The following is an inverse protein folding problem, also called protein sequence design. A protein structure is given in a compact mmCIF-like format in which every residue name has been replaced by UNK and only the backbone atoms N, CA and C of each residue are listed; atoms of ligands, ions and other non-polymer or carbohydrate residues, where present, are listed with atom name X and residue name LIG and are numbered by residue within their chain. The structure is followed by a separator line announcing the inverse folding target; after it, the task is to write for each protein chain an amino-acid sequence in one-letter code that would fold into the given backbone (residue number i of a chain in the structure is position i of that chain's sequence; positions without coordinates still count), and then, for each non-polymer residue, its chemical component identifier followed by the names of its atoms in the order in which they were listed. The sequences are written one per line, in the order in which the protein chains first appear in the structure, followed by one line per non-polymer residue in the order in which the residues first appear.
data_IF_201554646087
#
_entry.id   IF_201554646087
#
_cell.length_a   1.000
_cell.length_b   1.000
_cell.length_c   1.000
_cell.angle_alpha   90.00
_cell.angle_beta   90.00
_cell.angle_gamma   90.00
#
_symmetry.space_group_name_H-M   'P 1'
#
loop_
_entity.id
_entity.type
_entity.pdbx_description
1 polymer ?
#
# COMPACT_ATOMS: atom_id res chain seq x y z
N UNK A 1 5.58 16.88 -25.83
CA UNK A 1 4.91 17.46 -24.43
C UNK A 1 4.48 16.77 -23.57
N UNK A 2 4.64 16.73 -22.92
CA UNK A 2 4.38 15.51 -21.68
C UNK A 2 3.70 16.70 -20.79
N UNK A 3 2.29 15.87 -20.10
CA UNK A 3 1.72 16.41 -19.32
C UNK A 3 1.77 15.47 -18.28
N UNK A 4 1.88 15.87 -16.79
CA UNK A 4 2.08 15.30 -15.91
C UNK A 4 0.72 15.65 -14.75
N UNK A 5 -0.20 14.54 -14.13
CA UNK A 5 -1.34 15.03 -13.09
C UNK A 5 -0.61 13.79 -12.01
N UNK A 6 -0.80 14.30 -11.09
CA UNK A 6 -0.16 13.24 -9.74
C UNK A 6 -0.96 13.93 -8.68
N UNK A 7 -0.68 12.73 -7.61
CA UNK A 7 -1.49 13.46 -5.92
C UNK A 7 0.07 12.81 -4.96
N UNK A 8 1.21 12.67 -5.70
CA UNK A 8 2.71 12.30 -4.69
C UNK A 8 3.07 13.66 -4.38
N UNK A 9 3.13 14.18 -3.28
CA UNK A 9 4.07 15.17 -2.52
C UNK A 9 5.87 15.18 -2.90
N UNK A 10 6.00 14.02 -3.15
CA UNK A 10 7.64 13.52 -3.90
C UNK A 10 7.57 13.81 -5.27
N UNK A 11 6.62 14.36 -6.19
CA UNK A 11 7.09 14.31 -7.78
C UNK A 11 7.58 15.24 -8.11
N UNK A 12 8.79 15.05 -8.77
CA UNK A 12 9.58 15.61 -9.09
C UNK A 12 9.77 16.81 -10.35
N UNK A 13 8.42 16.89 -10.50
CA UNK A 13 7.60 18.00 -11.69
C UNK A 13 8.64 17.23 -13.05
N UNK A 14 8.99 16.45 -13.63
CA UNK A 14 9.34 15.72 -14.56
C UNK A 14 9.04 15.64 -16.49
N UNK A 15 7.08 16.62 -16.18
CA UNK A 15 6.91 16.89 -17.19
C UNK A 15 6.56 18.39 -17.55
N UNK A 16 6.42 18.18 -19.29
CA UNK A 16 6.79 19.99 -19.80
C UNK A 16 5.53 20.86 -19.25
N UNK A 17 4.77 20.06 -18.26
CA UNK A 17 3.67 21.00 -17.42
C UNK A 17 2.63 20.00 -16.49
N UNK A 18 2.88 20.35 -15.16
CA UNK A 18 2.80 19.61 -14.16
C UNK A 18 1.81 20.13 -13.32
N UNK A 19 0.48 19.45 -13.24
CA UNK A 19 -0.38 19.49 -11.93
C UNK A 19 -0.48 18.43 -10.93
N UNK A 20 -0.05 18.80 -9.86
CA UNK A 20 0.52 17.96 -8.38
C UNK A 20 0.13 18.79 -7.53
N UNK A 21 -1.06 17.58 -6.87
CA UNK A 21 -2.15 18.23 -6.08
C UNK A 21 -1.90 17.19 -4.47
N UNK A 22 -0.79 17.63 -3.49
CA UNK A 22 -0.30 16.53 -2.49
C UNK A 22 -1.71 15.90 -1.10
N UNK A 23 -2.77 17.07 -1.69
CA UNK A 23 -3.86 17.15 -0.59
C UNK A 23 -4.95 16.03 -0.95
N UNK A 24 -4.81 15.65 -2.38
CA UNK A 24 -6.12 15.01 -3.08
C UNK A 24 -5.95 13.32 -2.44
N UNK A 25 -6.88 13.01 -2.15
CA UNK A 25 -6.74 11.22 -1.91
C UNK A 25 -6.31 10.15 -2.92
N UNK A 26 -6.23 10.78 -4.23
CA UNK A 26 -6.51 9.72 -5.00
C UNK A 26 -6.06 10.75 -6.24
N UNK A 27 -5.28 10.33 -7.44
CA UNK A 27 -5.30 11.24 -8.68
C UNK A 27 -6.64 10.96 -9.59
N UNK A 28 -7.56 10.27 -9.37
CA UNK A 28 -8.80 9.58 -9.96
C UNK A 28 -9.98 11.40 -9.44
N UNK A 29 -9.57 11.53 -7.99
CA UNK A 29 -10.24 12.44 -7.48
C UNK A 29 -9.77 14.27 -8.14
N UNK A 30 -8.62 14.36 -8.60
CA UNK A 30 -7.99 15.66 -9.69
C UNK A 30 -8.72 15.45 -11.02
N UNK A 31 -8.75 14.07 -11.62
CA UNK A 31 -9.25 13.85 -12.70
C UNK A 31 -10.79 14.27 -12.62
N UNK A 32 -11.72 14.27 -11.60
CA UNK A 32 -13.29 14.50 -11.54
C UNK A 32 -13.41 16.11 -11.08
N UNK A 33 -12.47 16.90 -10.64
CA UNK A 33 -12.22 18.15 -10.45
C UNK A 33 -12.02 19.10 -12.03
N UNK A 34 -11.49 18.12 -12.50
CA UNK A 34 -11.17 18.83 -14.02
C UNK A 34 -11.81 18.58 -15.09
N UNK A 35 -12.48 17.33 -14.89
CA UNK A 35 -13.84 17.23 -15.43
C UNK A 35 -14.81 18.12 -15.73
N UNK A 36 -15.23 18.18 -14.38
CA UNK A 36 -15.88 19.05 -14.11
C UNK A 36 -15.50 20.81 -14.13
N UNK A 37 -14.63 21.09 -14.09
CA UNK A 37 -13.71 22.45 -14.88
C UNK A 37 -13.95 22.78 -16.25
N UNK A 38 -13.65 21.80 -16.98
CA UNK A 38 -13.72 21.07 -17.97
C UNK A 38 -15.43 21.17 -19.01
N UNK A 39 -16.06 21.22 -18.30
CA UNK A 39 -17.76 20.33 -18.98
C UNK A 39 -17.65 19.07 -19.51
N UNK A 40 -16.68 18.49 -19.08
CA UNK A 40 -16.50 17.14 -19.85
C UNK A 40 -17.27 16.46 -19.02
N UNK A 41 -18.38 15.37 -19.79
CA UNK A 41 -19.33 14.64 -19.72
C UNK A 41 -18.47 13.00 -19.26
N UNK A 42 -18.89 13.05 -18.04
CA UNK A 42 -18.97 11.75 -17.02
C UNK A 42 -20.05 10.44 -17.54
N UNK A 43 -19.35 9.52 -18.21
CA UNK A 43 -20.38 8.46 -18.22
C UNK A 43 -19.96 7.69 -17.42
N UNK A 44 -20.93 6.19 -17.61
CA UNK A 44 -21.06 5.27 -16.24
C UNK A 44 -19.58 5.03 -16.60
N UNK A 45 -19.02 4.03 -17.49
CA UNK A 45 -17.86 3.59 -17.61
C UNK A 45 -16.39 4.35 -17.08
N UNK A 46 -16.43 5.64 -17.53
CA UNK A 46 -15.60 6.53 -16.71
C UNK A 46 -15.64 6.58 -15.58
N UNK A 47 -17.19 7.03 -14.81
CA UNK A 47 -17.40 6.98 -13.17
C UNK A 47 -17.16 5.87 -12.66
N UNK A 48 -16.74 4.50 -13.14
CA UNK A 48 -16.48 3.43 -12.73
C UNK A 48 -15.00 3.48 -12.77
N UNK A 49 -14.26 3.92 -13.51
CA UNK A 49 -13.00 3.51 -13.57
C UNK A 49 -12.40 5.21 -12.31
N UNK A 50 -13.27 5.92 -12.05
CA UNK A 50 -12.57 7.31 -11.59
C UNK A 50 -13.09 6.61 -10.39
N UNK A 51 -13.98 6.06 -9.39
CA UNK A 51 -14.17 5.30 -8.62
C UNK A 51 -13.64 4.20 -7.95
N UNK A 52 -13.54 3.35 -8.88
CA UNK A 52 -12.36 2.60 -8.74
C UNK A 52 -11.10 2.97 -8.28
N UNK A 53 -10.17 3.98 -9.12
CA UNK A 53 -8.88 4.51 -8.36
C UNK A 53 -9.17 5.40 -7.13
N UNK A 54 -10.17 6.01 -6.74
CA UNK A 54 -10.56 6.54 -5.41
C UNK A 54 -10.42 5.43 -4.48
N UNK A 55 -11.57 4.56 -4.75
CA UNK A 55 -11.79 3.26 -3.79
C UNK A 55 -10.16 2.49 -3.49
N UNK A 56 -9.04 1.90 -4.04
CA UNK A 56 -7.67 1.71 -4.47
C UNK A 56 -6.72 3.03 -3.39
N UNK A 57 -6.62 3.71 -4.04
CA UNK A 57 -5.60 4.98 -3.54
C UNK A 57 -6.44 4.72 -2.13
N UNK A 58 -7.20 5.51 -1.48
CA UNK A 58 -7.90 5.49 -0.34
C UNK A 58 -8.39 4.22 0.86
N UNK A 59 -7.72 3.14 0.13
CA UNK A 59 -8.24 1.34 0.71
C UNK A 59 -9.53 1.75 1.30
N UNK A 60 -10.46 2.27 0.34
CA UNK A 60 -12.14 1.81 0.63
C UNK A 60 -12.12 3.12 1.48
N UNK A 61 -11.99 4.55 1.36
CA UNK A 61 -12.13 5.64 2.48
C UNK A 61 -11.21 5.58 3.25
N UNK A 62 -10.80 4.63 3.93
CA UNK A 62 -9.98 4.29 5.04
C UNK A 62 -8.80 5.47 5.30
N UNK A 63 -7.79 6.02 4.39
CA UNK A 63 -6.70 7.45 4.25
C UNK A 63 -7.00 7.97 3.14
N UNK A 64 -6.64 9.57 4.05
CA UNK A 64 -6.65 10.49 3.32
C UNK A 64 -8.11 11.21 2.74
N UNK A 65 -9.32 10.14 2.68
CA UNK A 65 -10.31 10.84 2.41
C UNK A 65 -11.01 11.94 3.34
N UNK A 66 -11.26 13.10 2.26
CA UNK A 66 -11.69 14.07 2.93
C UNK A 66 -13.50 14.25 2.50
N UNK A 67 -14.06 15.36 2.87
CA UNK A 67 -15.53 15.93 2.83
C UNK A 67 -15.75 16.04 1.58
N UNK A 68 -14.82 16.52 0.29
CA UNK A 68 -14.33 16.38 -1.21
C UNK A 68 -14.61 15.78 -1.54
N UNK A 69 -13.80 14.27 -1.11
CA UNK A 69 -13.76 12.91 -1.61
C UNK A 69 -15.09 12.41 -2.00
N UNK A 70 -15.82 12.70 -0.49
CA UNK A 70 -16.57 12.46 -0.16
C UNK A 70 -18.14 12.78 -1.87
N UNK A 71 -18.33 13.79 -1.80
CA UNK A 71 -18.81 14.84 -2.74
C UNK A 71 -18.21 14.19 -3.82
N UNK A 72 -17.42 13.89 -4.27
CA UNK A 72 -17.22 13.35 -6.00
C UNK A 72 -17.42 11.87 -5.83
N UNK A 73 -17.23 10.92 -4.96
CA UNK A 73 -17.83 9.87 -4.95
C UNK A 73 -19.33 9.70 -4.91
N UNK A 74 -19.70 10.88 -4.63
CA UNK A 74 -21.50 10.83 -4.09
C UNK A 74 -21.77 11.14 -5.88
N UNK A 75 -20.90 11.91 -6.29
CA UNK A 75 -21.10 12.56 -7.69
C UNK A 75 -21.18 11.47 -8.95
N UNK A 76 -20.40 10.85 -9.20
CA UNK A 76 -20.11 9.40 -9.33
C UNK A 76 -20.71 8.20 -9.54
N UNK A 77 -21.28 7.89 -8.54
CA UNK A 77 -22.08 7.14 -8.07
C UNK A 77 -23.82 7.26 -8.57
N UNK A 78 -24.16 8.59 -8.68
CA UNK A 78 -25.50 9.20 -9.31
C UNK A 78 -25.19 8.72 -10.32
N UNK A 79 -24.34 8.33 -11.23
CA UNK A 79 -23.76 7.76 -12.51
C UNK A 79 -24.19 6.33 -12.68
N UNK A 80 -24.77 5.67 -11.80
CA UNK A 80 -24.85 4.22 -11.86
C UNK A 80 -23.33 3.27 -11.69
N UNK A 81 -22.89 3.74 -10.77
CA UNK A 81 -21.58 3.01 -10.32
C UNK A 81 -22.18 2.28 -9.58
N UNK A 82 -21.51 0.54 -9.57
CA UNK A 82 -21.85 -0.41 -8.88
C UNK A 82 -20.32 -0.03 -7.79
N UNK A 83 -20.60 0.23 -6.40
CA UNK A 83 -19.53 0.18 -5.69
C UNK A 83 -18.91 -1.03 -5.27
N UNK A 84 -20.08 -1.50 -4.65
CA UNK A 84 -20.16 -3.14 -3.98
C UNK A 84 -19.05 -3.80 -5.22
N UNK A 85 -19.53 -3.77 -6.39
CA UNK A 85 -18.67 -4.42 -7.44
C UNK A 85 -17.13 -4.59 -7.37
N UNK A 86 -17.15 -3.14 -7.33
CA UNK A 86 -15.04 -2.77 -7.36
C UNK A 86 -14.73 -3.11 -5.71
N UNK A 87 -15.38 -3.16 -4.95
CA UNK A 87 -15.17 -3.57 -3.45
C UNK A 87 -14.72 -4.67 -3.57
N UNK A 88 -15.40 -5.64 -4.43
CA UNK A 88 -15.33 -7.12 -4.38
C UNK A 88 -14.82 -6.67 -5.14
N UNK A 89 -14.09 -6.58 -6.54
CA UNK A 89 -12.80 -6.95 -7.17
C UNK A 89 -11.23 -6.13 -6.89
N UNK A 90 -11.51 -5.31 -6.16
CA UNK A 90 -10.42 -4.45 -5.84
C UNK A 90 -9.82 -4.70 -4.37
N UNK A 91 -10.80 -4.86 -3.37
CA UNK A 91 -10.26 -5.42 -2.00
C UNK A 91 -10.47 -6.74 -1.17
N UNK A 92 -11.16 -7.08 -1.59
CA UNK A 92 -12.06 -8.27 -0.71
C UNK A 92 -11.58 -9.16 -2.01
N UNK A 93 -11.85 -9.88 -3.03
CA UNK A 93 -11.55 -10.82 -3.87
C UNK A 93 -10.38 -11.20 -3.77
N UNK A 94 -9.22 -12.19 -2.93
CA UNK A 94 -8.17 -12.95 -3.07
C UNK A 94 -8.32 -14.47 -3.78
N UNK A 95 -7.34 -14.50 -4.76
CA UNK A 95 -7.00 -15.85 -5.39
C UNK A 95 -6.84 -17.14 -4.24
N UNK A 96 -6.38 -18.12 -4.88
CA UNK A 96 -6.20 -19.44 -3.75
C UNK A 96 -4.55 -18.70 -3.33
N UNK A 97 -3.42 -18.54 -3.94
CA UNK A 97 -1.89 -18.72 -3.75
C UNK A 97 -1.97 -17.40 -2.73
N UNK A 98 -2.51 -16.09 -3.19
CA UNK A 98 -2.73 -14.98 -2.23
C UNK A 98 -3.15 -15.75 -0.84
N UNK A 99 -4.58 -16.60 -0.80
CA UNK A 99 -4.70 -16.88 0.72
C UNK A 99 -3.81 -17.62 1.39
N UNK A 100 -3.19 -19.03 0.44
CA UNK A 100 -2.02 -19.80 0.81
C UNK A 100 -1.16 -18.82 1.47
N UNK A 101 -0.51 -18.30 0.71
CA UNK A 101 0.82 -17.29 1.01
C UNK A 101 0.43 -16.95 2.64
N UNK A 102 -0.70 -15.82 2.70
CA UNK A 102 -1.62 -15.63 4.08
C UNK A 102 -1.10 -16.48 5.28
N UNK A 103 -1.75 -17.00 4.68
CA UNK A 103 -1.68 -18.70 6.14
C UNK A 103 -0.19 -18.95 6.44
N UNK A 104 0.25 -19.24 5.33
CA UNK A 104 2.01 -19.40 5.34
C UNK A 104 2.77 -18.21 6.37
N UNK A 105 2.23 -16.86 5.84
CA UNK A 105 3.03 -15.52 6.83
C UNK A 105 2.24 -15.22 7.98
N UNK A 106 1.16 -16.04 8.43
CA UNK A 106 0.35 -16.13 9.98
C UNK A 106 1.17 -17.68 10.64
N UNK A 107 1.27 -18.28 10.13
CA UNK A 107 1.84 -19.65 10.80
C UNK A 107 3.81 -18.97 11.16
N UNK A 108 4.37 -18.05 10.63
CA UNK A 108 5.71 -17.71 10.85
C UNK A 108 5.42 -16.42 11.57
N UNK A 109 4.48 -15.72 11.93
CA UNK A 109 4.57 -14.29 12.51
C UNK A 109 4.37 -14.27 14.32
N UNK A 110 5.43 -13.64 14.25
CA UNK A 110 6.58 -13.12 15.76
C UNK A 110 5.94 -12.46 16.15
N UNK A 111 6.19 -11.86 17.63
CA UNK A 111 5.87 -10.59 17.76
C UNK A 111 6.69 -10.43 18.98
N UNK A 112 7.39 -9.28 18.76
CA UNK A 112 8.61 -8.86 19.18
C UNK A 112 8.51 -7.46 20.23
N UNK A 113 9.11 -7.27 20.86
CA UNK A 113 9.65 -5.67 21.53
C UNK A 113 8.00 -5.48 22.43
N UNK A 114 7.84 -6.58 22.99
CA UNK A 114 6.85 -6.43 24.04
C UNK A 114 5.27 -6.52 22.89
N UNK A 115 4.81 -7.18 21.60
CA UNK A 115 4.34 -6.89 21.63
C UNK A 115 3.84 -6.20 19.89
N UNK A 116 4.61 -4.71 20.15
CA UNK A 116 4.85 -3.45 19.55
C UNK A 116 5.57 -4.05 18.15
N UNK A 117 6.15 -5.30 17.62
CA UNK A 117 6.32 -5.10 16.34
C UNK A 117 5.73 -6.61 15.83
N UNK A 118 5.51 -6.46 14.81
CA UNK A 118 4.73 -8.03 14.36
C UNK A 118 6.03 -8.13 13.10
N UNK A 119 6.42 -9.26 12.74
CA UNK A 119 7.35 -9.85 11.80
C UNK A 119 6.94 -10.83 11.24
N UNK A 120 6.81 -10.90 9.74
CA UNK A 120 7.27 -12.42 9.45
C UNK A 120 7.92 -12.30 8.08
N UNK A 121 7.53 -13.63 7.15
CA UNK A 121 8.14 -13.74 5.98
C UNK A 121 7.73 -15.18 5.14
N UNK A 122 7.73 -14.92 3.52
CA UNK A 122 7.57 -16.30 2.72
C UNK A 122 8.83 -16.19 1.93
N UNK A 123 8.98 -17.63 1.94
CA UNK A 123 9.84 -17.85 1.33
C UNK A 123 9.71 -18.24 -0.45
N UNK A 124 10.99 -18.29 -1.39
CA UNK A 124 10.76 -18.92 -3.09
C UNK A 124 10.21 -19.99 -3.00
N UNK A 125 10.40 -21.09 -2.10
CA UNK A 125 10.15 -22.59 -2.15
C UNK A 125 8.19 -22.44 -1.85
N UNK A 126 7.95 -21.18 -0.96
CA UNK A 126 6.70 -21.21 -0.68
C UNK A 126 5.50 -20.24 -2.02
N UNK A 127 6.26 -19.61 -2.44
CA UNK A 127 5.56 -19.19 -3.60
C UNK A 127 5.69 -20.02 -4.97
N UNK A 128 7.01 -21.10 -5.21
CA UNK A 128 6.78 -22.00 -5.95
C UNK A 128 5.74 -22.91 -5.56
N UNK A 129 5.68 -23.51 -4.33
CA UNK A 129 4.62 -24.25 -3.90
C UNK A 129 2.87 -24.26 -4.25
N UNK A 130 2.71 -22.78 -3.98
CA UNK A 130 1.34 -22.27 -4.14
C UNK A 130 0.95 -22.11 -5.74
N UNK A 131 2.24 -22.22 -6.71
CA UNK A 131 2.22 -21.16 -8.20
C UNK A 131 1.70 -19.62 -8.00
N UNK A 132 2.61 -19.06 -7.07
CA UNK A 132 2.68 -17.46 -6.95
C UNK A 132 2.47 -16.89 -8.00
N UNK A 133 1.88 -15.42 -8.46
CA UNK A 133 2.27 -14.70 -9.42
C UNK A 133 3.04 -13.46 -8.71
N UNK A 134 3.45 -12.50 -9.36
CA UNK A 134 3.63 -11.23 -8.68
C UNK A 134 2.50 -10.59 -8.22
N UNK A 135 2.35 -9.74 -7.14
CA UNK A 135 1.16 -9.24 -6.69
C UNK A 135 0.76 -10.68 -5.20
N UNK A 136 0.92 -11.61 -5.64
CA UNK A 136 0.02 -12.69 -4.78
C UNK A 136 0.23 -12.69 -3.10
N UNK A 137 1.69 -12.23 -2.86
CA UNK A 137 1.51 -11.20 -2.01
C UNK A 137 1.43 -10.37 -1.15
N UNK A 138 0.49 -9.70 -1.54
CA UNK A 138 0.02 -8.03 -1.16
C UNK A 138 -1.09 -8.29 -0.47
N UNK A 139 -0.96 -7.35 0.42
CA UNK A 139 -1.86 -7.23 2.10
C UNK A 139 -1.40 -7.79 3.04
N UNK A 140 0.26 -8.92 3.16
CA UNK A 140 0.47 -9.78 4.27
C UNK A 140 1.10 -8.44 5.38
N UNK A 141 1.56 -7.84 5.47
CA UNK A 141 2.02 -6.65 6.25
C UNK A 141 1.12 -5.52 6.65
N UNK A 142 0.03 -5.38 6.13
CA UNK A 142 -1.07 -4.91 6.39
C UNK A 142 -1.58 -6.16 7.75
N UNK A 143 -1.66 -6.99 7.83
CA UNK A 143 -2.63 -7.73 9.05
C UNK A 143 -1.98 -7.99 10.51
N UNK A 144 0.07 -7.35 10.30
CA UNK A 144 0.86 -7.53 11.18
C UNK A 144 0.02 -6.20 12.02
N UNK A 145 0.33 -4.92 10.93
CA UNK A 145 0.17 -3.62 11.87
C UNK A 145 -2.06 -3.65 11.98
N UNK A 146 -2.14 -4.51 11.83
CA UNK A 146 -4.01 -4.29 12.22
C UNK A 146 -4.33 -5.49 13.51
N UNK A 147 -3.16 -5.45 13.80
CA UNK A 147 -3.13 -6.37 15.35
C UNK A 147 -2.91 -5.51 16.64
N UNK A 148 -4.05 -5.69 18.08
CA UNK A 148 -3.91 -4.63 18.54
C UNK A 148 -2.74 -4.64 19.73
N UNK A 149 -2.29 -3.20 19.71
CA UNK A 149 -0.87 -3.00 20.22
C UNK A 149 0.45 -3.14 19.70
N UNK A 150 0.32 -3.35 18.01
CA UNK A 150 1.68 -3.58 16.87
C UNK A 150 1.22 -2.09 16.83
N UNK A 151 2.70 -1.83 17.05
CA UNK A 151 2.82 -0.21 16.29
C UNK A 151 3.65 -0.45 14.79
N UNK A 152 4.45 -1.61 14.52
CA UNK A 152 5.20 -1.67 13.39
C UNK A 152 4.67 -2.87 12.75
N UNK A 153 4.74 -3.51 11.63
CA UNK A 153 4.63 -4.77 10.67
C UNK A 153 5.81 -4.60 9.93
N UNK A 154 6.34 -5.73 9.59
CA UNK A 154 7.49 -5.99 9.12
C UNK A 154 7.32 -7.61 8.66
N UNK A 155 6.89 -7.27 7.01
CA UNK A 155 7.41 -8.31 5.94
C UNK A 155 8.24 -8.70 5.34
N UNK A 156 9.01 -10.00 4.82
CA UNK A 156 9.69 -10.22 3.79
C UNK A 156 8.79 -11.07 2.99
N UNK A 157 9.25 -10.43 1.68
CA UNK A 157 9.18 -11.29 0.56
C UNK A 157 10.57 -12.03 -0.13
N UNK A 158 10.22 -12.83 -1.52
CA UNK A 158 11.53 -12.83 -1.76
C UNK A 158 11.76 -12.25 -3.10
N UNK A 159 12.81 -12.04 -3.59
CA UNK A 159 12.92 -11.29 -4.92
C UNK A 159 13.85 -12.41 -5.72
N UNK A 160 13.29 -13.63 -6.39
CA UNK A 160 13.77 -14.88 -6.33
C UNK A 160 14.85 -15.52 -5.73
N UNK A 161 15.86 -15.52 -6.35
CA UNK A 161 17.18 -16.13 -5.64
C UNK A 161 18.04 -15.14 -5.53
N UNK A 162 17.42 -14.06 -5.37
CA UNK A 162 18.82 -12.82 -5.14
C UNK A 162 18.92 -11.85 -3.12
N UNK A 163 17.71 -12.38 -2.85
CA UNK A 163 17.46 -11.53 -1.65
C UNK A 163 15.78 -11.50 -1.19
N UNK A 164 15.57 -10.09 -0.04
CA UNK A 164 14.59 -10.08 0.01
C UNK A 164 13.77 -8.89 -0.09
N UNK A 165 12.29 -8.39 -0.73
CA UNK A 165 12.29 -7.27 -0.38
C UNK A 165 11.42 -6.95 0.79
N UNK A 166 11.82 -5.81 2.17
CA UNK A 166 11.05 -5.78 2.90
C UNK A 166 10.61 -4.59 2.70
N UNK A 167 8.92 -4.87 3.50
CA UNK A 167 7.84 -3.95 3.30
C UNK A 167 7.50 -3.44 5.13
N UNK A 168 7.37 -2.87 5.44
CA UNK A 168 7.62 -1.85 6.47
C UNK A 168 6.00 -1.15 6.82
N UNK A 169 5.57 -1.08 7.14
CA UNK A 169 4.09 -0.31 8.39
C UNK A 169 4.87 0.12 9.65
N UNK A 170 3.62 1.56 9.34
CA UNK A 170 3.52 1.86 11.48
C UNK A 170 2.02 1.94 11.36
N UNK A 171 1.86 2.03 12.39
CA UNK A 171 0.42 2.89 12.86
C UNK A 171 0.63 4.38 13.22
N UNK A 172 1.02 4.40 14.34
CA UNK A 172 1.23 5.77 15.01
C UNK A 172 2.27 6.98 14.71
N UNK A 173 3.49 6.16 15.28
CA UNK A 173 4.53 7.42 15.91
C UNK A 173 5.88 7.02 14.83
N UNK A 174 6.22 5.35 14.99
CA UNK A 174 6.96 5.34 13.81
C UNK A 174 7.53 5.65 12.58
N UNK A 175 8.33 6.10 12.11
CA UNK A 175 8.74 6.61 10.91
C UNK A 175 9.67 5.65 9.87
N UNK A 176 8.74 4.78 9.44
CA UNK A 176 9.41 3.71 8.73
C UNK A 176 10.00 4.04 7.28
N UNK A 177 10.15 4.79 7.02
CA UNK A 177 11.00 5.34 5.90
C UNK A 177 12.48 5.95 6.19
N UNK A 178 12.58 6.18 7.68
CA UNK A 178 13.70 6.24 8.10
C UNK A 178 14.72 5.05 8.44
N UNK A 179 13.96 3.53 9.09
CA UNK A 179 14.39 2.48 8.66
C UNK A 179 14.46 1.93 7.73
N UNK A 180 13.75 2.24 6.13
CA UNK A 180 14.14 1.67 5.34
C UNK A 180 15.46 2.58 4.12
N UNK A 181 15.24 3.55 4.99
CA UNK A 181 16.37 4.33 4.37
C UNK A 181 17.87 3.72 4.84
N UNK A 182 17.36 3.56 5.99
CA UNK A 182 19.11 2.59 6.51
C UNK A 182 19.46 1.09 6.24
N UNK A 183 18.26 0.54 5.63
CA UNK A 183 18.49 -0.64 4.88
C UNK A 183 18.87 -0.31 3.15
N UNK A 184 18.66 1.01 2.75
CA UNK A 184 19.36 1.13 1.52
C UNK A 184 18.09 1.22 0.53
N UNK A 185 16.60 1.30 1.02
CA UNK A 185 15.68 1.95 0.24
C UNK A 185 14.74 2.97 0.72
N UNK A 186 13.44 3.29 0.85
CA UNK A 186 13.11 4.73 1.07
C UNK A 186 11.38 4.42 1.00
N UNK A 187 10.37 5.10 1.62
CA UNK A 187 9.31 5.44 0.91
C UNK A 187 8.28 6.69 2.29
N UNK A 188 7.38 6.43 2.33
CA UNK A 188 6.29 7.40 3.12
C UNK A 188 6.83 6.70 4.69
N UNK A 189 6.56 8.12 5.53
CA UNK A 189 6.37 7.89 7.33
C UNK A 189 5.96 6.49 7.79
N UNK A 190 4.51 5.93 7.15
CA UNK A 190 3.76 5.10 7.58
C UNK A 190 4.13 3.82 6.70
N UNK A 191 5.10 3.74 5.49
CA UNK A 191 4.62 3.22 4.29
C UNK A 191 6.06 2.88 3.27
N UNK A 192 6.80 1.78 3.95
CA UNK A 192 8.32 1.82 3.34
C UNK A 192 9.03 0.83 2.98
N UNK A 193 10.19 0.66 2.07
CA UNK A 193 10.36 -1.11 1.87
C UNK A 193 11.83 -0.44 1.66
N UNK A 194 12.58 -1.38 1.17
CA UNK A 194 14.09 -2.08 0.78
C UNK A 194 14.25 -3.29 0.04
N UNK A 195 14.98 -3.25 -0.68
CA UNK A 195 15.53 -4.54 -1.22
C UNK A 195 17.07 -5.01 -0.06
N UNK A 196 16.97 -6.24 0.05
CA UNK A 196 17.91 -6.20 1.30
C UNK A 196 18.32 -7.59 1.24
N UNK A 197 19.68 -8.27 1.11
CA UNK A 197 20.30 -9.54 1.15
C UNK A 197 20.47 -9.93 2.88
N UNK A 198 20.28 -11.26 2.66
CA UNK A 198 20.70 -12.24 4.05
C UNK A 198 19.41 -13.15 4.61
N UNK A 199 19.49 -13.61 5.32
CA UNK A 199 18.73 -14.66 5.81
C UNK A 199 17.47 -13.80 6.38
N UNK A 200 16.19 -14.56 6.12
CA UNK A 200 14.96 -13.51 7.31
C UNK A 200 15.33 -13.51 8.37
N UNK A 201 16.32 -13.74 9.43
CA UNK A 201 16.55 -13.82 10.52
C UNK A 201 17.86 -12.70 10.67
N UNK A 202 18.58 -12.62 10.01
CA UNK A 202 19.71 -11.67 9.57
C UNK A 202 19.13 -10.40 9.20
N UNK A 203 17.73 -9.99 8.10
CA UNK A 203 17.06 -9.05 7.80
C UNK A 203 16.18 -8.69 8.79
N UNK A 204 16.22 -9.53 9.93
CA UNK A 204 14.64 -9.37 10.99
C UNK A 204 16.22 -8.87 12.08
N UNK A 205 16.81 -8.98 12.50
CA UNK A 205 17.71 -8.55 13.33
C UNK A 205 18.14 -7.12 12.98
N UNK A 206 18.70 -6.58 11.87
CA UNK A 206 18.63 -5.49 11.31
C UNK A 206 17.34 -4.57 11.12
N UNK A 207 16.63 -4.71 10.39
CA UNK A 207 15.27 -3.96 11.22
C UNK A 207 15.07 -3.91 12.56
N UNK A 208 14.96 -4.65 13.12
CA UNK A 208 14.67 -4.52 15.10
C UNK A 208 15.68 -3.52 15.69
N UNK A 209 16.84 -3.61 14.95
CA UNK A 209 17.54 -2.18 15.70
C UNK A 209 17.68 -0.70 15.45
N UNK A 210 16.85 -1.12 14.07
CA UNK A 210 16.30 0.58 13.99
C UNK A 210 15.18 1.03 14.44
N UNK A 211 13.82 -0.02 14.30
CA UNK A 211 12.36 -0.07 14.71
C UNK A 211 12.96 0.59 16.51
N UNK A 212 13.91 -0.22 17.00
CA UNK A 212 14.02 0.27 18.41
C UNK A 212 14.68 1.65 18.91
N UNK A 213 15.57 2.36 17.97
CA UNK A 213 15.97 3.71 18.36
C UNK A 213 14.29 4.57 18.60
N UNK A 214 13.33 4.52 17.88
CA UNK A 214 11.78 4.64 17.56
C UNK A 214 10.61 4.15 18.38
N UNK A 215 10.58 3.30 18.64
CA UNK A 215 9.90 2.68 20.35
C UNK A 215 9.64 3.33 21.45
N UNK A 216 8.44 3.82 21.49
CA UNK A 216 8.43 4.28 23.63
C UNK A 216 8.23 3.25 24.17
#
# INVERSE_FOLDING_TARGET
MKIVIDHHGSNTMYGDINYINPVAPACCQILIGMFKYFDIKITKNIATCLMTGIITDTCGFCFNATSETFEFAASVVRLGVDVSEIFRYTLQTKNKANFELHKKAYDRMEFLEDGKVAFTYITLEDEIEVGAKPGDHEGIVEVGKNIENVEVSIFLHPVGDKGYKISLRSLEYVNVANIALSLGGGGHNKAAGAFVTGTPEQIKQRALREVRKQLK
#
